data_IF_511437050211
#
_entry.id   IF_511437050211
#
_cell.length_a   1.000
_cell.length_b   1.000
_cell.length_c   1.000
_cell.angle_alpha   90.00
_cell.angle_beta   90.00
_cell.angle_gamma   90.00
#
_symmetry.space_group_name_H-M   'P 1'
#
loop_
_entity.id
_entity.type
_entity.pdbx_description
1 polymer ?
#
# COMPACT_ATOMS: atom_id res chain seq x y z
N UNK A 1 8.07 -16.38 5.59
CA UNK A 1 6.91 -16.02 5.72
C UNK A 1 6.77 -15.47 3.69
N UNK A 2 6.05 -15.99 3.11
CA UNK A 2 6.14 -16.16 1.68
C UNK A 2 6.04 -15.27 0.75
N UNK A 3 6.83 -13.85 0.80
CA UNK A 3 7.16 -13.00 0.25
C UNK A 3 5.78 -11.80 -0.30
N UNK A 4 5.68 -11.23 -1.55
CA UNK A 4 4.81 -10.99 -2.26
C UNK A 4 3.38 -11.59 -2.44
N UNK A 5 3.86 -12.55 -3.17
CA UNK A 5 2.56 -14.01 -3.50
C UNK A 5 2.28 -13.81 -2.15
N UNK A 6 2.67 -14.60 -0.70
CA UNK A 6 1.65 -15.01 0.20
C UNK A 6 1.22 -13.73 0.72
N UNK A 7 1.69 -12.49 0.89
CA UNK A 7 1.04 -10.89 0.98
C UNK A 7 0.10 -10.78 0.21
N UNK A 8 0.21 -10.93 -0.89
CA UNK A 8 -0.83 -10.39 -2.03
C UNK A 8 -2.46 -11.41 -1.69
N UNK A 9 -1.89 -12.37 -1.46
CA UNK A 9 -2.61 -13.77 -1.42
C UNK A 9 -3.67 -13.82 -0.33
N UNK A 10 -3.36 -13.38 0.78
CA UNK A 10 -3.74 -13.07 1.90
C UNK A 10 -4.29 -11.89 1.91
N UNK A 11 -4.08 -10.90 1.59
CA UNK A 11 -4.89 -9.90 1.14
C UNK A 11 -6.34 -10.22 0.37
N UNK A 12 -6.14 -10.91 -0.35
CA UNK A 12 -7.00 -10.89 -1.43
C UNK A 12 -8.05 -11.88 -0.62
N UNK A 13 -7.89 -12.98 0.05
CA UNK A 13 -8.58 -13.85 0.83
C UNK A 13 -9.48 -13.54 1.69
N UNK A 14 -8.94 -12.34 2.32
CA UNK A 14 -9.47 -11.18 3.18
C UNK A 14 -10.27 -10.25 2.67
N UNK A 15 -10.11 -9.60 1.58
CA UNK A 15 -11.02 -9.00 0.76
C UNK A 15 -12.28 -9.16 0.03
N UNK A 16 -12.29 -11.02 -0.11
CA UNK A 16 -12.94 -11.67 -0.56
C UNK A 16 -14.14 -12.54 0.75
N UNK A 17 -13.74 -12.26 1.55
CA UNK A 17 -14.37 -12.45 2.69
C UNK A 17 -14.46 -14.11 3.17
N UNK A 18 -13.22 -14.34 2.55
CA UNK A 18 -12.64 -16.03 2.59
C UNK A 18 -12.08 -16.09 4.20
N UNK A 19 -11.77 -15.25 4.62
CA UNK A 19 -10.93 -15.32 6.07
C UNK A 19 -12.41 -15.44 7.02
N UNK A 20 -12.86 -14.64 7.24
CA UNK A 20 -14.34 -14.67 7.72
C UNK A 20 -14.81 -15.73 7.55
N UNK A 21 -15.15 -16.04 6.43
CA UNK A 21 -15.99 -17.15 5.97
C UNK A 21 -16.03 -18.02 7.17
N UNK A 22 -14.37 -18.41 7.28
CA UNK A 22 -13.92 -19.99 7.63
C UNK A 22 -13.44 -19.48 8.82
N UNK A 23 -13.71 -18.44 9.62
CA UNK A 23 -13.19 -18.21 10.90
C UNK A 23 -11.69 -18.35 11.03
N UNK A 24 -10.99 -17.72 10.33
CA UNK A 24 -9.43 -17.70 9.80
C UNK A 24 -8.93 -16.06 10.37
N UNK A 25 -8.44 -16.63 11.58
CA UNK A 25 -7.40 -15.25 11.72
C UNK A 25 -6.25 -15.00 11.17
N UNK A 26 -5.72 -13.98 10.82
CA UNK A 26 -4.93 -13.27 10.50
C UNK A 26 -3.58 -13.09 12.16
N UNK A 27 -1.95 -13.58 11.53
CA UNK A 27 -1.26 -13.47 12.64
C UNK A 27 -0.34 -12.70 11.95
N UNK A 28 0.49 -12.30 13.07
CA UNK A 28 1.99 -11.68 12.82
C UNK A 28 1.74 -9.89 12.30
N UNK A 29 0.67 -9.79 11.03
CA UNK A 29 0.42 -8.59 10.70
C UNK A 29 -0.94 -8.38 10.40
N UNK A 30 -1.69 -7.62 10.39
CA UNK A 30 -3.29 -7.40 10.16
C UNK A 30 -3.57 -6.98 8.99
N UNK A 31 -4.53 -6.88 8.19
CA UNK A 31 -4.49 -6.46 6.54
C UNK A 31 -3.82 -5.18 6.90
N UNK A 32 -4.93 -4.35 7.32
CA UNK A 32 -4.77 -2.71 7.53
C UNK A 32 -3.21 -2.65 7.67
N UNK A 33 -2.14 -2.85 8.38
CA UNK A 33 -0.90 -2.57 8.95
C UNK A 33 0.22 -3.22 7.41
N UNK A 34 -0.58 -4.27 6.86
CA UNK A 34 -0.47 -4.78 5.32
C UNK A 34 -0.23 -3.78 4.28
N UNK A 35 -1.64 -3.27 4.42
CA UNK A 35 -2.14 -2.15 3.42
C UNK A 35 -1.49 -1.43 3.42
N UNK A 36 -1.65 -0.74 4.70
CA UNK A 36 -1.15 0.87 4.76
C UNK A 36 0.72 0.90 4.54
N UNK A 37 1.28 -0.35 4.61
CA UNK A 37 3.15 -0.68 4.17
C UNK A 37 2.76 -0.67 2.51
N UNK A 38 2.04 -1.47 1.98
CA UNK A 38 2.49 -1.27 0.48
C UNK A 38 1.54 -0.68 -0.43
N UNK A 39 0.94 -0.02 -0.10
CA UNK A 39 -0.16 1.14 -0.62
C UNK A 39 1.08 2.80 -0.16
N UNK A 40 1.58 3.44 -1.27
CA UNK A 40 2.66 4.03 -1.06
C UNK A 40 1.81 5.45 -0.74
N UNK A 41 0.35 5.95 -0.95
CA UNK A 41 0.13 7.12 -0.43
C UNK A 41 -0.36 6.76 0.99
N UNK A 42 -0.69 5.48 1.23
CA UNK A 42 -1.14 5.56 2.88
C UNK A 42 0.45 5.32 3.72
N UNK A 43 1.41 4.77 3.25
CA UNK A 43 2.97 4.97 3.54
C UNK A 43 3.33 6.01 3.72
N UNK A 44 3.54 7.41 2.79
CA UNK A 44 3.64 8.29 2.76
C UNK A 44 2.93 9.19 3.97
N UNK A 45 1.69 9.25 4.04
CA UNK A 45 1.05 9.95 5.04
C UNK A 45 1.27 9.02 5.88
N UNK A 46 1.61 7.93 6.61
CA UNK A 46 1.99 7.58 7.59
C UNK A 46 3.33 8.36 8.14
N UNK A 47 4.06 8.58 7.19
CA UNK A 47 5.61 8.86 7.86
C UNK A 47 5.68 10.26 7.97
N UNK A 48 4.60 11.52 7.21
CA UNK A 48 4.61 12.39 7.81
C UNK A 48 3.69 12.73 8.71
N UNK A 49 2.72 11.64 9.18
CA UNK A 49 1.45 12.34 10.61
C UNK A 49 2.88 11.58 11.68
N UNK A 50 4.05 10.69 11.52
CA UNK A 50 4.76 10.73 12.54
C UNK A 50 6.47 11.92 12.45
N UNK A 51 5.81 12.80 11.68
CA UNK A 51 6.73 13.58 11.32
C UNK A 51 8.20 13.39 10.67
N UNK A 52 8.10 12.11 9.98
CA UNK A 52 9.47 11.72 9.09
C UNK A 52 9.94 12.51 7.78
N UNK A 53 10.63 12.90 7.18
CA UNK A 53 10.65 13.18 5.75
C UNK A 53 10.66 12.29 4.62
N UNK A 54 9.56 12.63 3.97
CA UNK A 54 9.59 11.76 2.69
C UNK A 54 9.77 12.31 1.34
N UNK A 55 10.36 11.96 0.35
CA UNK A 55 10.89 12.50 -1.04
C UNK A 55 9.46 13.20 -1.51
N UNK A 56 10.02 13.76 -2.34
CA UNK A 56 9.08 15.17 -3.22
C UNK A 56 8.44 13.68 -4.20
N UNK A 57 7.00 13.26 -3.96
CA UNK A 57 6.32 12.26 -4.64
C UNK A 57 5.31 12.20 -4.88
N UNK A 58 4.04 12.20 -5.75
CA UNK A 58 2.80 12.06 -5.99
C UNK A 58 2.49 10.75 -6.53
N UNK A 59 0.98 9.96 -6.38
CA UNK A 59 0.78 9.07 -6.81
C UNK A 59 0.08 9.50 -7.66
N UNK A 60 0.06 8.30 -8.88
CA UNK A 60 -0.24 8.67 -10.45
C UNK A 60 -1.47 7.12 -10.57
N UNK A 61 -2.83 7.10 -11.10
CA UNK A 61 -3.55 5.70 -11.05
C UNK A 61 -3.38 6.49 -12.51
N UNK A 62 -3.24 6.94 -13.94
CA UNK A 62 -2.96 6.90 -15.12
C UNK A 62 -1.97 7.54 -15.42
N UNK A 63 -1.88 7.28 -16.96
CA UNK A 63 -0.47 7.65 -17.25
C UNK A 63 -0.52 9.36 -17.88
N UNK A 64 -1.60 9.78 -17.65
CA UNK A 64 -2.04 11.44 -17.59
C UNK A 64 -1.70 11.91 -16.56
N UNK A 65 -1.97 11.13 -15.37
CA UNK A 65 -1.41 12.01 -13.63
C UNK A 65 0.09 11.65 -13.93
N UNK A 66 1.04 10.37 -14.31
CA UNK A 66 2.28 9.79 -14.75
C UNK A 66 2.78 11.77 -14.87
N UNK A 67 2.31 11.80 -15.86
CA UNK A 67 3.12 13.33 -17.01
C UNK A 67 2.79 14.67 -15.93
N UNK A 68 1.48 14.70 -15.75
CA UNK A 68 1.60 15.50 -14.63
C UNK A 68 2.47 16.03 -14.02
N UNK A 69 2.39 14.75 -13.08
CA UNK A 69 2.86 14.73 -11.86
C UNK A 69 4.76 15.12 -12.68
N UNK A 70 5.34 14.24 -13.45
CA UNK A 70 6.53 14.40 -13.90
C UNK A 70 6.74 16.20 -14.08
N UNK A 71 5.80 16.75 -14.43
CA UNK A 71 5.92 18.28 -14.87
C UNK A 71 6.42 19.28 -13.74
N UNK A 72 5.82 18.53 -12.98
CA UNK A 72 5.77 19.71 -11.01
C UNK A 72 7.10 18.95 -10.67
N UNK A 73 7.73 17.40 -10.68
CA UNK A 73 8.37 17.11 -9.72
C UNK A 73 10.17 17.25 -10.71
N UNK A 74 9.67 17.10 -12.31
CA UNK A 74 11.00 17.19 -13.24
C UNK A 74 11.64 15.87 -13.03
N UNK A 75 12.51 15.87 -13.78
CA UNK A 75 13.25 14.29 -13.91
C UNK A 75 14.50 14.43 -13.61
N UNK A 76 14.89 13.43 -13.21
CA UNK A 76 14.61 11.62 -13.07
C UNK A 76 13.49 11.45 -12.27
#
# INVERSE_FOLDING_TARGET
MGGQTALNCALDLNRMGVLAKYNVEMIGADADTIDKAEDRDRFDKAMKNIGLECPRAEIAHSMEDALDVLSRIGFP
#
